data_IF_942899294037
#
_entry.id   IF_942899294037
#
_cell.length_a   1.000
_cell.length_b   1.000
_cell.length_c   1.000
_cell.angle_alpha   90.00
_cell.angle_beta   90.00
_cell.angle_gamma   90.00
#
_symmetry.space_group_name_H-M   'P 1'
#
loop_
_entity.id
_entity.type
_entity.pdbx_description
1 polymer ?
#
# COMPACT_ATOMS: atom_id res chain seq x y z
N UNK A 1 49.54 18.34 -12.10
CA UNK A 1 48.08 17.68 -12.14
C UNK A 1 47.03 17.27 -11.26
N UNK A 2 46.22 17.61 -10.84
CA UNK A 2 45.01 17.19 -9.91
C UNK A 2 44.36 15.72 -10.27
N UNK A 3 44.36 14.66 -9.42
CA UNK A 3 43.68 13.52 -10.12
C UNK A 3 42.32 13.62 -9.76
N UNK A 4 41.63 13.41 -10.95
CA UNK A 4 40.22 13.50 -10.22
C UNK A 4 40.03 12.04 -9.38
N UNK A 5 39.38 12.53 -8.27
CA UNK A 5 38.96 11.75 -7.52
C UNK A 5 37.40 11.03 -7.56
N UNK A 6 37.25 9.92 -8.51
CA UNK A 6 36.19 8.95 -9.22
C UNK A 6 35.61 8.62 -7.46
N UNK A 7 35.11 8.72 -6.66
CA UNK A 7 34.59 8.76 -5.44
C UNK A 7 33.22 8.00 -5.92
N UNK A 8 33.38 6.55 -6.61
CA UNK A 8 32.22 5.73 -6.81
C UNK A 8 32.18 5.15 -5.01
N UNK A 9 30.85 6.62 -4.65
CA UNK A 9 30.29 6.22 -2.90
C UNK A 9 29.59 4.84 -3.07
N UNK A 10 30.41 4.03 -2.20
CA UNK A 10 29.43 2.86 -2.15
C UNK A 10 28.31 3.05 -1.76
N UNK A 11 26.80 3.25 -2.10
CA UNK A 11 25.88 3.65 -1.15
C UNK A 11 25.65 3.05 -0.33
N UNK A 12 25.23 3.00 1.24
CA UNK A 12 25.13 2.10 1.93
C UNK A 12 24.00 0.86 1.60
N UNK A 13 24.35 -0.17 2.33
CA UNK A 13 23.45 -1.48 1.54
C UNK A 13 22.15 -1.27 2.15
N UNK A 14 22.02 0.02 2.91
CA UNK A 14 20.53 0.03 3.61
C UNK A 14 20.27 1.39 3.86
N UNK A 15 19.77 2.04 2.23
CA UNK A 15 18.87 3.17 2.48
C UNK A 15 18.00 3.14 3.13
N UNK A 16 17.70 4.57 3.89
CA UNK A 16 16.36 4.51 4.26
C UNK A 16 15.22 4.51 3.11
N UNK A 17 14.33 3.64 3.48
CA UNK A 17 13.08 2.79 2.56
C UNK A 17 12.46 4.40 1.68
N UNK A 18 12.94 4.65 0.32
CA UNK A 18 12.44 5.79 0.28
C UNK A 18 10.86 5.70 -0.20
N UNK A 19 10.12 6.70 0.47
CA UNK A 19 8.41 6.58 0.61
C UNK A 19 7.76 6.17 -0.62
N UNK A 20 8.40 7.44 -1.50
CA UNK A 20 7.91 7.44 -2.63
C UNK A 20 7.70 5.90 -3.64
N UNK A 21 9.10 4.94 -3.59
CA UNK A 21 8.79 3.55 -4.15
C UNK A 21 7.87 2.61 -3.05
N UNK A 22 7.65 3.05 -1.90
CA UNK A 22 6.72 1.78 -1.21
C UNK A 22 5.26 2.66 -1.82
N UNK A 23 4.98 3.64 -1.63
CA UNK A 23 4.01 4.38 -2.01
C UNK A 23 3.85 3.79 -3.58
N UNK A 24 4.73 3.70 -4.62
CA UNK A 24 4.74 3.25 -5.54
C UNK A 24 3.74 2.12 -5.87
N UNK A 25 4.30 0.94 -4.89
CA UNK A 25 4.47 -0.05 -5.04
C UNK A 25 3.11 -0.88 -4.61
N UNK A 26 2.52 0.12 -3.38
CA UNK A 26 1.07 -0.73 -2.40
C UNK A 26 0.16 0.13 -1.94
N UNK A 27 0.55 1.02 -2.91
CA UNK A 27 -0.45 2.86 -3.13
C UNK A 27 -0.29 3.81 -2.11
N UNK A 28 -0.65 4.95 -1.66
CA UNK A 28 -0.26 6.01 -0.97
C UNK A 28 -0.68 5.56 0.59
N UNK A 29 -2.03 5.03 0.54
CA UNK A 29 -3.10 4.81 1.80
C UNK A 29 -1.79 3.57 2.73
N UNK A 30 -2.10 3.59 4.25
CA UNK A 30 -2.18 2.12 4.86
C UNK A 30 -3.29 1.32 4.98
N UNK A 31 -2.65 -0.03 4.81
CA UNK A 31 -3.51 -1.33 4.88
C UNK A 31 -4.98 -0.72 6.04
N UNK A 32 -4.48 -0.45 7.20
CA UNK A 32 -5.42 -0.30 8.05
C UNK A 32 -6.87 0.80 7.86
N UNK A 33 -6.60 1.90 7.21
CA UNK A 33 -7.18 2.46 6.73
C UNK A 33 -7.97 2.01 5.45
N UNK A 34 -7.68 1.14 4.54
CA UNK A 34 -8.22 0.83 3.97
C UNK A 34 -9.29 -0.71 4.41
N UNK A 35 -8.74 -1.43 5.36
CA UNK A 35 -9.51 -1.92 6.36
C UNK A 35 -10.71 -1.76 6.90
N UNK A 36 -10.95 -0.73 7.65
CA UNK A 36 -11.61 0.20 7.94
C UNK A 36 -12.79 0.92 7.24
N UNK A 37 -12.09 1.59 5.66
CA UNK A 37 -13.20 2.51 4.80
C UNK A 37 -14.17 0.87 4.39
N UNK A 38 -12.99 -0.04 3.93
CA UNK A 38 -14.21 -0.99 3.26
C UNK A 38 -15.40 -2.20 4.26
N UNK A 39 -15.03 -1.56 5.86
CA UNK A 39 -15.96 -2.67 6.79
C UNK A 39 -16.97 -1.38 6.82
N UNK A 40 -16.57 -0.06 6.77
CA UNK A 40 -17.65 1.25 6.73
C UNK A 40 -18.52 1.11 5.64
N UNK A 41 -17.99 0.89 4.56
CA UNK A 41 -18.70 0.51 3.12
C UNK A 41 -19.80 -0.46 3.54
N UNK A 42 -19.58 -1.94 3.97
CA UNK A 42 -20.68 -3.15 4.48
C UNK A 42 -21.87 -2.67 5.17
N UNK A 43 -21.20 -1.48 6.04
CA UNK A 43 -22.71 -1.41 7.20
C UNK A 43 -23.67 -0.46 7.06
N UNK A 44 -23.67 -0.33 5.06
CA UNK A 44 -24.84 0.64 4.61
C UNK A 44 -24.77 1.98 4.55
N UNK A 45 -25.40 2.73 3.56
CA UNK A 45 -25.29 4.21 3.43
C UNK A 45 -24.74 4.70 2.80
N UNK A 46 -24.99 5.62 1.01
CA UNK A 46 -24.52 6.11 0.07
C UNK A 46 -23.80 5.69 -1.10
N UNK A 47 -24.77 4.64 -1.86
CA UNK A 47 -23.71 4.88 -3.56
C UNK A 47 -23.78 5.96 -4.34
N UNK A 48 -23.68 7.19 -3.70
CA UNK A 48 -23.78 8.39 -4.17
C UNK A 48 -22.71 8.94 -4.17
N UNK A 49 -21.36 8.24 -4.15
CA UNK A 49 -19.85 8.91 -4.82
C UNK A 49 -20.11 9.34 -6.44
N UNK A 50 -20.38 10.55 -6.05
CA UNK A 50 -20.40 11.05 -7.34
C UNK A 50 -19.58 10.29 -8.34
N UNK A 51 -19.60 9.75 -9.15
CA UNK A 51 -18.48 9.38 -10.47
C UNK A 51 -18.27 10.03 -11.44
N UNK A 52 -17.37 11.06 -10.89
CA UNK A 52 -16.79 11.77 -11.73
C UNK A 52 -15.72 11.56 -12.33
N UNK A 53 -15.37 10.55 -13.06
CA UNK A 53 -14.59 10.26 -14.08
C UNK A 53 -13.31 9.26 -13.84
N UNK A 54 -13.33 8.54 -12.91
CA UNK A 54 -13.08 7.24 -12.15
C UNK A 54 -13.65 6.01 -12.38
N UNK A 55 -13.78 5.71 -13.79
CA UNK A 55 -14.21 4.81 -13.92
C UNK A 55 -13.18 3.38 -13.79
N UNK A 56 -12.12 3.40 -13.67
CA UNK A 56 -10.74 2.54 -14.07
C UNK A 56 -10.23 2.88 -12.57
N UNK A 57 -10.71 2.09 -11.03
CA UNK A 57 -10.44 2.80 -9.68
C UNK A 57 -10.02 1.09 -9.02
N UNK A 58 -9.12 0.98 -8.29
CA UNK A 58 -8.64 -0.48 -7.56
C UNK A 58 -9.06 0.06 -5.68
N UNK A 59 -9.70 -0.20 -5.11
CA UNK A 59 -9.93 0.23 -3.55
C UNK A 59 -9.49 -0.53 -2.97
N UNK A 60 -8.44 -1.88 -2.90
CA UNK A 60 -7.80 -2.26 -2.32
C UNK A 60 -6.40 -1.36 -2.14
N UNK A 61 -5.93 -1.07 -3.27
CA UNK A 61 -4.63 -0.45 -3.21
C UNK A 61 -4.85 1.33 -3.46
N UNK A 62 -6.04 1.88 -3.33
CA UNK A 62 -6.02 2.99 -3.58
C UNK A 62 -5.57 3.90 -4.58
N UNK A 63 -5.79 3.27 -5.75
CA UNK A 63 -5.00 3.84 -6.81
C UNK A 63 -6.12 3.73 -8.49
N UNK A 64 -6.12 5.39 -8.85
CA UNK A 64 -6.59 5.44 -9.85
C UNK A 64 -5.94 4.91 -11.33
N UNK A 65 -6.45 4.68 -12.60
CA UNK A 65 -5.79 4.09 -13.79
C UNK A 65 -6.61 4.74 -15.17
N UNK A 66 -6.28 4.56 -15.77
CA UNK A 66 -6.26 5.36 -17.07
C UNK A 66 -7.32 4.39 -18.15
N UNK A 67 -7.20 2.94 -17.94
CA UNK A 67 -7.22 2.37 -18.91
C UNK A 67 -8.03 1.08 -18.22
N UNK A 68 -9.46 0.13 -18.35
CA UNK A 68 -9.91 -1.22 -18.01
C UNK A 68 -8.79 -1.88 -18.26
N UNK A 69 -7.92 -2.36 -19.59
CA UNK A 69 -6.56 -2.72 -19.19
C UNK A 69 -5.78 -2.72 -18.47
N UNK A 70 -5.61 -1.68 -18.09
CA UNK A 70 -4.49 -1.31 -17.30
C UNK A 70 -4.87 -1.63 -15.56
N UNK A 71 -6.25 -1.61 -15.41
CA UNK A 71 -6.91 -2.41 -14.19
C UNK A 71 -6.74 -3.47 -14.04
N UNK A 72 -6.91 -4.76 -15.04
CA UNK A 72 -7.11 -5.46 -14.77
C UNK A 72 -5.20 -6.37 -14.95
N UNK A 73 -4.42 -5.57 -15.79
CA UNK A 73 -3.59 -5.87 -15.82
C UNK A 73 -3.00 -5.82 -14.60
N UNK A 74 -2.76 -5.09 -13.50
CA UNK A 74 -2.66 -4.28 -12.24
C UNK A 74 -3.15 -5.63 -11.32
N UNK A 75 -4.72 -6.37 -11.24
CA UNK A 75 -4.91 -7.28 -10.73
C UNK A 75 -4.54 -8.35 -10.85
N UNK A 76 -3.70 -8.70 -11.73
CA UNK A 76 -2.96 -10.43 -11.78
C UNK A 76 -1.56 -10.01 -11.31
N UNK A 77 -0.98 -8.59 -10.76
CA UNK A 77 0.35 -8.60 -10.44
C UNK A 77 0.68 -9.28 -9.12
N UNK A 78 1.94 -9.41 -8.52
CA UNK A 78 2.01 -10.22 -7.83
C UNK A 78 1.82 -8.76 -6.21
N UNK A 79 1.70 -7.50 -6.24
CA UNK A 79 1.83 -6.69 -5.67
C UNK A 79 0.15 -6.40 -4.95
N UNK A 80 -0.72 -6.66 -6.03
CA UNK A 80 -1.97 -6.23 -5.68
C UNK A 80 -2.50 -7.65 -5.39
N UNK A 81 -2.30 -8.97 -5.54
CA UNK A 81 -2.40 -10.43 -4.64
C UNK A 81 -1.90 -10.32 -3.42
N UNK A 82 -0.55 -9.71 -2.88
CA UNK A 82 0.32 -9.88 -1.72
C UNK A 82 -1.34 -8.48 -1.03
N UNK A 83 -1.59 -7.44 -1.30
CA UNK A 83 -2.31 -6.45 -0.89
C UNK A 83 -3.51 -7.15 -0.19
N UNK A 84 -4.60 -7.94 -0.91
CA UNK A 84 -5.26 -8.93 -0.86
C UNK A 84 -5.13 -9.73 -0.01
N UNK A 85 -4.24 -10.60 0.25
CA UNK A 85 -3.74 -11.41 1.39
C UNK A 85 -3.45 -10.73 2.90
N UNK A 86 -2.88 -9.46 2.79
CA UNK A 86 -2.62 -8.55 3.78
C UNK A 86 -4.27 -8.33 4.60
N UNK A 87 -4.89 -7.46 3.68
CA UNK A 87 -6.35 -7.32 4.18
C UNK A 87 -7.04 -8.34 4.41
N UNK A 88 -6.75 -9.56 4.03
CA UNK A 88 -7.68 -10.61 4.97
C UNK A 88 -7.22 -11.61 6.15
N UNK A 89 -5.80 -11.07 6.43
CA UNK A 89 -4.79 -10.92 7.82
C UNK A 89 -5.55 -10.63 8.85
N UNK A 90 -5.37 -10.99 9.94
CA UNK A 90 -6.09 -10.09 11.15
C UNK A 90 -4.56 -8.92 11.57
N UNK A 91 -4.96 -7.96 12.18
CA UNK A 91 -3.67 -7.12 12.40
C UNK A 91 -3.24 -7.31 13.73
N UNK A 92 -1.94 -6.95 13.84
CA UNK A 92 -1.87 -8.13 14.86
C UNK A 92 -2.17 -6.74 16.13
N UNK A 93 -2.14 -7.16 17.61
CA UNK A 93 -3.21 -6.35 18.32
C UNK A 93 -1.66 -5.77 19.28
N UNK A 94 -1.70 -4.45 20.11
CA UNK A 94 -0.95 -4.32 20.99
C UNK A 94 -1.10 -5.09 22.50
N UNK A 95 -2.68 -5.16 22.72
CA UNK A 95 -2.69 -6.21 23.77
C UNK A 95 -1.51 -8.03 23.54
N UNK A 96 -1.85 -8.45 22.28
CA UNK A 96 -1.00 -9.55 22.30
C UNK A 96 0.65 -9.71 22.18
N UNK A 97 0.84 -8.19 21.49
CA UNK A 97 2.39 -7.44 21.67
C UNK A 97 2.63 -7.38 23.52
N UNK A 98 1.87 -6.90 24.13
CA UNK A 98 2.23 -7.23 25.48
C UNK A 98 2.08 -7.92 26.73
N UNK A 99 0.77 -9.06 26.21
CA UNK A 99 1.03 -10.77 26.49
C UNK A 99 2.39 -11.10 26.30
N UNK A 100 3.35 -11.17 24.87
CA UNK A 100 4.19 -11.72 24.79
C UNK A 100 5.36 -11.01 24.84
N UNK A 101 5.40 -9.54 25.71
CA UNK A 101 6.35 -9.07 25.98
C UNK A 101 6.52 -8.91 28.10
N UNK A 102 5.83 -10.29 28.52
CA UNK A 102 4.92 -10.08 29.84
C UNK A 102 4.68 -9.10 30.77
N UNK A 103 3.92 -8.09 29.96
CA UNK A 103 3.66 -6.67 30.46
C UNK A 103 2.64 -6.69 30.93
N UNK A 104 1.19 -7.78 30.75
CA UNK A 104 -0.03 -8.22 30.96
C UNK A 104 0.19 -9.71 31.52
#
# INVERSE_FOLDING_TARGET
>A
MARKKNNHVRKPKYGKRNVKHANKKYGPTPIDIIKTNLDLESTEVNRDIDISNDEFFCVECDRPFIDINSLSAHQKTKSHKKRIKELKEVPYSIKESEKMAGLL
#
